data_IF_761932863412
#
_entry.id   IF_761932863412
#
_cell.length_a   1.000
_cell.length_b   1.000
_cell.length_c   1.000
_cell.angle_alpha   90.00
_cell.angle_beta   90.00
_cell.angle_gamma   90.00
#
_symmetry.space_group_name_H-M   'P 1'
#
loop_
_entity.id
_entity.type
_entity.pdbx_description
1 polymer ?
#
# COMPACT_ATOMS: atom_id res chain seq x y z
N UNK A 1 -34.75 47.86 59.12
CA UNK A 1 -33.70 48.76 59.84
C UNK A 1 -32.11 48.25 58.99
N UNK A 2 -31.65 49.75 58.97
CA UNK A 2 -30.26 49.73 58.43
C UNK A 2 -30.10 49.54 56.83
N UNK A 3 -29.91 50.41 56.24
CA UNK A 3 -29.17 51.07 55.42
C UNK A 3 -28.01 50.77 55.43
N UNK A 4 -27.18 50.25 53.89
CA UNK A 4 -26.09 50.46 53.00
C UNK A 4 -25.71 51.10 51.66
N UNK A 5 -25.77 52.40 51.95
CA UNK A 5 -25.11 52.78 50.72
C UNK A 5 -24.13 52.46 49.87
N UNK A 6 -24.28 52.02 48.79
CA UNK A 6 -22.77 51.97 48.01
C UNK A 6 -22.53 53.03 46.66
N UNK A 7 -21.61 53.89 47.31
CA UNK A 7 -21.35 54.45 46.09
C UNK A 7 -20.44 53.68 44.50
N UNK A 8 -21.37 54.24 43.29
CA UNK A 8 -20.69 54.31 42.38
C UNK A 8 -19.72 55.03 41.79
N UNK A 9 -18.48 54.28 41.70
CA UNK A 9 -17.50 55.56 41.26
C UNK A 9 -17.61 55.38 39.17
N UNK A 10 -17.25 56.38 39.22
CA UNK A 10 -17.56 56.26 37.36
C UNK A 10 -16.57 56.07 37.06
N UNK A 11 -15.49 55.30 36.51
CA UNK A 11 -14.44 55.41 35.67
C UNK A 11 -14.58 55.77 34.44
N UNK A 12 -14.23 56.73 33.95
CA UNK A 12 -14.41 57.10 32.43
C UNK A 12 -12.72 56.75 31.93
N UNK A 13 -12.86 55.49 30.92
CA UNK A 13 -11.70 55.21 29.78
C UNK A 13 -11.68 56.04 29.03
N UNK A 14 -10.57 57.14 28.83
CA UNK A 14 -9.91 57.78 27.66
C UNK A 14 -9.55 56.61 26.50
N UNK A 15 -10.01 56.74 25.95
CA UNK A 15 -9.98 55.88 24.35
C UNK A 15 -8.74 56.60 23.61
N UNK A 16 -7.56 55.99 23.98
CA UNK A 16 -6.44 56.33 22.78
C UNK A 16 -6.80 55.77 21.65
N UNK A 17 -6.83 56.54 19.87
CA UNK A 17 -7.04 55.66 19.13
C UNK A 17 -5.45 55.20 18.91
N UNK A 18 -5.24 54.08 18.81
CA UNK A 18 -4.15 53.08 18.15
C UNK A 18 -4.26 53.35 17.08
N UNK A 19 -3.18 54.25 16.34
CA UNK A 19 -2.94 53.51 14.76
C UNK A 19 -2.19 52.79 14.74
N UNK A 20 -3.12 51.85 14.34
CA UNK A 20 -2.66 49.95 13.55
C UNK A 20 -1.58 50.34 12.16
N UNK A 21 -0.56 50.91 11.96
CA UNK A 21 -0.10 51.01 10.71
C UNK A 21 0.55 49.53 10.58
N UNK A 22 -0.60 49.20 9.14
CA UNK A 22 -0.22 47.40 8.72
C UNK A 22 0.98 48.21 7.72
N UNK A 23 1.85 47.43 8.49
CA UNK A 23 3.09 47.14 7.66
C UNK A 23 2.66 45.95 6.67
N UNK A 24 2.26 46.53 5.66
CA UNK A 24 2.49 45.52 4.57
C UNK A 24 3.30 44.84 4.01
N UNK A 25 4.02 44.26 5.06
CA UNK A 25 5.23 43.01 4.30
C UNK A 25 4.65 42.21 2.71
N UNK A 26 4.99 43.00 1.83
CA UNK A 26 5.16 42.80 0.80
C UNK A 26 6.25 41.24 0.33
N UNK A 27 5.62 40.14 1.26
CA UNK A 27 6.96 39.06 0.98
C UNK A 27 6.36 38.86 -0.86
N UNK A 28 7.58 38.83 -1.97
CA UNK A 28 7.66 38.59 -2.81
C UNK A 28 6.61 37.37 -3.30
N UNK A 29 5.85 37.23 -4.09
CA UNK A 29 4.88 36.14 -4.52
C UNK A 29 5.53 34.77 -4.06
N UNK A 30 5.11 34.55 -3.59
CA UNK A 30 5.59 32.85 -3.51
C UNK A 30 5.94 32.16 -5.26
N UNK A 31 7.08 31.74 -5.35
CA UNK A 31 7.37 30.94 -6.40
C UNK A 31 6.33 30.07 -6.93
N UNK A 32 5.59 30.33 -8.38
CA UNK A 32 5.25 29.37 -9.10
C UNK A 32 4.95 28.38 -8.68
N UNK A 33 3.91 27.42 -8.65
CA UNK A 33 4.13 25.64 -8.44
C UNK A 33 4.80 25.51 -9.88
N UNK A 34 5.57 23.99 -10.08
CA UNK A 34 5.78 23.59 -11.15
C UNK A 34 5.04 22.52 -11.54
N UNK A 35 5.04 21.92 -12.58
CA UNK A 35 4.09 20.83 -13.43
C UNK A 35 5.03 19.65 -13.22
N UNK A 36 4.61 18.65 -12.15
CA UNK A 36 5.67 17.61 -12.54
C UNK A 36 4.65 16.58 -13.44
N UNK A 37 5.54 16.04 -13.99
CA UNK A 37 5.12 14.85 -15.20
C UNK A 37 5.20 13.73 -15.13
N UNK A 38 4.71 12.44 -14.41
CA UNK A 38 4.69 11.55 -14.55
C UNK A 38 3.86 10.35 -15.84
N UNK A 39 4.48 9.18 -16.58
CA UNK A 39 3.78 8.45 -17.58
C UNK A 39 4.21 7.00 -16.55
N UNK A 40 2.85 6.60 -16.63
CA UNK A 40 2.25 5.59 -15.37
C UNK A 40 1.38 4.71 -16.53
N UNK A 41 1.88 3.30 -16.85
CA UNK A 41 1.20 2.03 -16.98
C UNK A 41 0.55 1.38 -16.45
N UNK A 42 -0.45 0.75 -16.54
CA UNK A 42 -0.69 -0.59 -15.61
C UNK A 42 -0.39 -1.71 -16.60
N UNK A 43 0.09 -2.51 -16.27
CA UNK A 43 1.08 -3.69 -17.15
C UNK A 43 0.43 -4.82 -15.62
N UNK A 44 0.44 -5.91 -16.64
CA UNK A 44 0.91 -7.43 -16.42
C UNK A 44 2.22 -7.47 -15.99
N UNK A 45 2.47 -8.24 -14.53
CA UNK A 45 3.53 -8.64 -14.03
C UNK A 45 3.43 -9.98 -13.31
N UNK A 46 4.47 -10.44 -13.60
CA UNK A 46 5.00 -11.58 -12.55
C UNK A 46 5.78 -11.37 -11.32
N UNK A 47 4.75 -11.03 -10.09
CA UNK A 47 5.52 -10.78 -8.77
C UNK A 47 5.50 -11.95 -7.62
N UNK A 48 6.28 -12.20 -7.18
CA UNK A 48 6.89 -13.20 -5.92
C UNK A 48 7.07 -12.85 -4.87
N UNK A 49 6.08 -13.09 -3.93
CA UNK A 49 5.77 -12.43 -2.40
C UNK A 49 7.08 -12.92 -1.56
N UNK A 50 7.85 -14.12 -1.91
CA UNK A 50 9.35 -14.59 -1.28
C UNK A 50 10.17 -15.03 -2.68
N UNK A 51 10.32 -14.17 -3.20
CA UNK A 51 11.71 -14.59 -4.10
C UNK A 51 13.23 -15.24 -3.47
N UNK A 52 13.03 -14.96 -2.22
CA UNK A 52 14.46 -16.32 -1.88
C UNK A 52 14.39 -17.47 -1.49
N UNK A 53 12.67 -17.75 -1.82
CA UNK A 53 12.41 -19.31 -1.61
C UNK A 53 12.90 -19.94 0.35
N UNK A 54 13.11 -18.95 1.03
CA UNK A 54 13.39 -19.31 2.25
C UNK A 54 12.73 -18.39 3.28
N UNK A 55 12.36 -18.68 4.42
CA UNK A 55 11.82 -17.99 5.79
C UNK A 55 12.88 -16.68 5.81
N UNK A 56 13.17 -15.62 5.86
CA UNK A 56 14.33 -14.75 5.81
C UNK A 56 14.44 -14.62 7.54
N UNK A 57 13.08 -14.47 8.29
CA UNK A 57 13.10 -14.43 9.89
C UNK A 57 14.19 -16.05 10.80
N UNK A 58 13.28 -17.18 10.13
CA UNK A 58 13.90 -18.75 10.86
C UNK A 58 15.46 -19.30 10.10
N UNK A 59 15.22 -18.40 8.74
CA UNK A 59 16.67 -19.08 7.77
C UNK A 59 16.18 -20.37 7.48
N UNK A 60 15.00 -20.98 7.09
CA UNK A 60 14.59 -22.17 7.04
C UNK A 60 13.52 -22.29 5.23
N UNK A 61 14.11 -22.96 4.34
CA UNK A 61 13.78 -23.12 2.73
C UNK A 61 12.49 -23.45 3.03
N UNK A 62 11.36 -22.79 2.16
CA UNK A 62 9.98 -23.36 2.32
C UNK A 62 9.82 -24.82 1.51
N UNK A 63 11.10 -25.17 0.69
CA UNK A 63 10.82 -26.36 0.05
C UNK A 63 11.04 -27.41 1.07
N UNK A 64 11.50 -27.68 2.46
CA UNK A 64 11.75 -28.12 3.29
C UNK A 64 10.49 -28.57 4.51
N UNK A 65 9.03 -27.75 4.02
CA UNK A 65 7.90 -27.82 4.95
C UNK A 65 7.35 -29.44 4.96
N UNK A 66 7.77 -30.57 5.81
CA UNK A 66 7.23 -31.95 5.61
C UNK A 66 6.48 -31.75 6.85
N UNK A 67 6.31 -31.08 7.84
CA UNK A 67 5.23 -31.21 9.19
C UNK A 67 5.03 -29.25 9.55
N UNK A 68 4.02 -29.25 10.28
CA UNK A 68 4.21 -27.66 10.97
C UNK A 68 5.38 -28.01 12.38
N UNK A 69 5.54 -27.02 13.03
CA UNK A 69 6.40 -27.02 14.01
C UNK A 69 6.20 -25.74 14.37
N UNK A 70 6.49 -25.54 16.05
CA UNK A 70 6.75 -23.78 16.97
C UNK A 70 7.30 -23.01 16.00
N UNK A 71 8.32 -23.60 15.21
CA UNK A 71 9.20 -22.50 14.59
C UNK A 71 8.87 -22.40 12.52
N UNK A 72 7.47 -23.15 12.64
CA UNK A 72 6.83 -23.42 11.31
C UNK A 72 5.40 -23.80 11.49
N UNK A 73 4.70 -22.62 11.38
CA UNK A 73 3.43 -22.80 11.93
C UNK A 73 2.92 -23.16 10.54
N UNK A 74 1.50 -23.52 10.73
CA UNK A 74 0.64 -24.12 9.49
C UNK A 74 0.79 -23.24 8.37
N UNK A 75 0.59 -22.03 9.08
CA UNK A 75 0.25 -20.55 7.69
C UNK A 75 1.37 -20.71 7.10
N UNK A 76 2.94 -20.55 7.74
CA UNK A 76 3.83 -20.93 6.88
C UNK A 76 3.86 -21.51 5.31
N UNK A 77 2.82 -22.95 5.97
CA UNK A 77 2.99 -24.17 4.72
C UNK A 77 1.73 -23.31 3.65
N UNK A 78 0.71 -23.50 4.47
CA UNK A 78 -0.34 -23.13 3.63
C UNK A 78 -0.25 -21.75 2.63
N UNK A 79 1.00 -20.46 3.30
CA UNK A 79 1.36 -19.08 2.17
C UNK A 79 2.03 -19.43 1.57
N UNK A 80 2.69 -20.34 1.65
CA UNK A 80 4.59 -20.34 0.37
C UNK A 80 4.62 -21.56 -0.47
N UNK A 81 3.73 -22.85 -0.14
CA UNK A 81 3.75 -24.11 -0.71
C UNK A 81 2.80 -24.05 -1.89
N UNK A 82 3.47 -24.63 -3.17
CA UNK A 82 2.38 -24.56 -4.60
C UNK A 82 2.20 -25.87 -4.26
N UNK A 83 0.84 -25.89 -4.42
CA UNK A 83 0.37 -27.74 -4.77
C UNK A 83 -0.41 -27.67 -6.40
N UNK A 84 0.66 -28.25 -6.74
CA UNK A 84 0.31 -28.51 -8.81
C UNK A 84 -0.79 -29.88 -8.43
N UNK A 85 -1.92 -29.72 -9.36
CA UNK A 85 -2.78 -30.64 -9.45
C UNK A 85 -1.99 -31.62 -10.40
N UNK A 86 -1.62 -32.69 -9.83
CA UNK A 86 -1.62 -33.75 -11.05
C UNK A 86 -2.51 -34.80 -10.84
N UNK A 87 -3.04 -34.88 -12.30
CA UNK A 87 -4.30 -36.22 -12.20
C UNK A 87 -3.63 -36.95 -11.92
N UNK A 88 -1.98 -37.78 -11.58
CA UNK A 88 -1.94 -39.01 -11.18
C UNK A 88 -1.49 -38.96 -9.81
N UNK A 89 -2.00 -37.75 -9.13
CA UNK A 89 -1.60 -38.06 -7.64
C UNK A 89 -2.78 -37.87 -6.80
N UNK A 90 -3.56 -37.83 -6.54
CA UNK A 90 -4.46 -37.59 -5.72
C UNK A 90 -4.81 -38.11 -4.42
N UNK A 91 -3.59 -39.26 -4.41
CA UNK A 91 -3.06 -39.65 -3.00
C UNK A 91 -2.02 -38.90 -2.37
N UNK A 92 -0.99 -37.78 -2.99
CA UNK A 92 0.10 -37.37 -2.59
C UNK A 92 -0.38 -35.98 -2.35
N UNK A 93 -1.26 -35.18 -2.99
CA UNK A 93 -1.60 -33.76 -3.47
C UNK A 93 -2.48 -33.28 -1.96
N UNK A 94 -3.14 -34.22 -1.20
CA UNK A 94 -3.81 -33.27 -0.09
C UNK A 94 -2.80 -33.07 0.57
N UNK A 95 -3.09 -31.99 1.13
CA UNK A 95 -2.12 -30.39 2.05
C UNK A 95 -3.09 -30.99 3.32
N UNK A 96 -2.48 -32.68 3.97
CA UNK A 96 -3.26 -32.60 5.51
C UNK A 96 -3.20 -31.89 6.30
N UNK A 97 -4.22 -31.26 6.81
CA UNK A 97 -3.76 -30.48 8.06
C UNK A 97 -4.69 -31.22 9.18
N UNK A 98 -4.16 -31.56 10.19
CA UNK A 98 -4.45 -32.43 11.31
C UNK A 98 -4.85 -31.78 12.70
N UNK A 99 -5.54 -30.61 11.97
CA UNK A 99 -5.97 -29.68 12.92
C UNK A 99 -7.42 -29.41 12.57
N UNK A 100 -7.57 -29.27 11.38
CA UNK A 100 -8.78 -28.80 10.64
C UNK A 100 -9.27 -30.53 10.24
N UNK A 101 -10.43 -30.36 10.78
CA UNK A 101 -11.54 -31.76 10.88
C UNK A 101 -11.90 -31.72 9.22
N UNK A 102 -11.41 -32.80 8.39
CA UNK A 102 -11.88 -33.15 7.30
C UNK A 102 -12.50 -32.20 6.47
N UNK A 103 -12.36 -31.69 5.10
CA UNK A 103 -13.24 -31.27 4.68
C UNK A 103 -13.16 -30.07 3.29
N UNK A 104 -11.95 -29.68 3.70
CA UNK A 104 -11.73 -28.13 2.22
C UNK A 104 -10.46 -28.53 2.00
N UNK A 105 -10.30 -28.45 0.57
CA UNK A 105 -9.33 -28.76 0.07
C UNK A 105 -8.88 -27.21 -0.43
N UNK A 106 -7.59 -26.84 0.32
CA UNK A 106 -6.74 -25.54 -0.07
C UNK A 106 -6.10 -25.81 -1.76
N UNK A 107 -6.96 -24.86 -2.45
CA UNK A 107 -6.17 -24.61 -3.46
C UNK A 107 -4.94 -23.66 -3.41
N UNK A 108 -3.61 -24.32 -2.98
CA UNK A 108 -2.69 -23.42 -2.79
C UNK A 108 -1.89 -23.05 -4.36
N UNK A 109 -1.74 -21.58 -4.47
CA UNK A 109 -1.19 -21.21 -5.82
C UNK A 109 0.43 -20.66 -4.95
N UNK A 110 0.64 -20.63 -4.20
CA UNK A 110 1.99 -20.63 -3.81
C UNK A 110 2.47 -19.07 -3.76
N UNK A 111 3.85 -18.56 -3.69
CA UNK A 111 4.13 -17.26 -3.37
C UNK A 111 4.50 -16.22 -4.93
N UNK A 112 4.03 -17.24 -5.98
CA UNK A 112 4.28 -16.40 -7.52
C UNK A 112 2.95 -16.28 -7.84
N UNK A 113 2.53 -14.67 -8.18
CA UNK A 113 1.43 -14.23 -8.61
C UNK A 113 1.25 -13.59 -10.22
N UNK A 114 0.72 -13.79 -11.04
CA UNK A 114 0.14 -12.64 -12.19
C UNK A 114 -0.41 -11.30 -11.57
N UNK A 115 -0.23 -10.40 -11.92
CA UNK A 115 -0.36 -9.07 -11.12
C UNK A 115 -0.75 -7.53 -12.00
N UNK A 116 -1.18 -7.13 -12.03
CA UNK A 116 -0.99 -6.02 -12.80
C UNK A 116 -0.83 -4.56 -11.81
N UNK A 117 0.54 -4.01 -12.07
CA UNK A 117 1.23 -3.56 -11.38
C UNK A 117 1.20 -2.08 -12.23
N UNK A 118 1.28 -1.20 -11.56
CA UNK A 118 1.99 0.68 -11.50
C UNK A 118 3.10 0.42 -12.12
N UNK A 119 3.44 0.95 -13.42
CA UNK A 119 5.42 0.75 -13.71
C UNK A 119 5.50 2.49 -14.22
N UNK A 120 6.67 3.00 -14.13
CA UNK A 120 6.63 4.51 -14.43
C UNK A 120 7.69 4.49 -15.91
N UNK A 121 7.41 5.05 -17.08
CA UNK A 121 7.78 5.27 -17.99
C UNK A 121 8.69 6.66 -18.25
N UNK A 122 9.75 6.74 -18.84
CA UNK A 122 10.37 7.74 -19.26
C UNK A 122 9.98 8.89 -20.18
N UNK A 123 8.72 8.64 -21.12
CA UNK A 123 7.90 9.55 -21.76
C UNK A 123 6.20 8.78 -22.05
N UNK A 124 5.79 9.88 -23.09
CA UNK A 124 4.51 9.11 -23.53
C UNK A 124 4.32 8.34 -24.14
N UNK A 125 5.59 7.49 -24.88
CA UNK A 125 5.63 6.77 -26.05
C UNK A 125 5.15 4.94 -25.31
N UNK A 126 5.88 5.34 -24.00
CA UNK A 126 5.59 3.96 -23.23
C UNK A 126 6.10 2.76 -23.63
N UNK A 127 7.76 3.42 -24.09
CA UNK A 127 8.99 2.23 -24.68
C UNK A 127 9.80 2.26 -24.39
N UNK A 128 9.88 2.65 -22.74
CA UNK A 128 11.42 2.62 -22.02
C UNK A 128 10.86 2.83 -21.00
N UNK A 129 10.30 1.72 -19.80
CA UNK A 129 10.49 1.84 -18.63
C UNK A 129 11.53 2.89 -17.96
N UNK A 130 11.28 3.50 -17.22
CA UNK A 130 11.74 4.11 -15.95
C UNK A 130 12.32 3.47 -15.14
N UNK A 131 13.91 2.94 -15.07
CA UNK A 131 14.36 2.31 -13.65
C UNK A 131 13.87 3.02 -12.15
N UNK A 132 13.04 2.00 -11.39
CA UNK A 132 13.20 2.68 -10.19
C UNK A 132 14.02 3.43 -9.22
N UNK A 133 14.40 4.33 -8.64
CA UNK A 133 15.68 4.60 -8.21
C UNK A 133 15.92 3.94 -6.35
N UNK A 134 17.37 3.61 -6.55
CA UNK A 134 17.69 2.83 -5.60
C UNK A 134 17.35 2.48 -4.22
N UNK A 135 16.84 4.20 -3.89
CA UNK A 135 16.75 4.72 -2.39
C UNK A 135 14.89 4.04 -2.46
N UNK A 136 14.11 3.74 -3.20
CA UNK A 136 12.89 3.23 -3.18
C UNK A 136 13.16 1.93 -3.42
N UNK A 137 13.87 0.71 -3.63
CA UNK A 137 13.73 -0.53 -3.97
C UNK A 137 13.11 -1.51 -3.19
N UNK A 138 12.63 -0.71 -1.65
CA UNK A 138 12.03 -0.87 -0.59
C UNK A 138 10.61 -1.33 -1.29
N UNK A 139 9.90 -0.31 -1.46
CA UNK A 139 8.79 0.01 -2.18
C UNK A 139 7.85 -1.44 -2.99
N UNK A 140 8.93 -2.70 -3.14
CA UNK A 140 7.77 -4.18 -3.75
C UNK A 140 7.41 -3.71 -5.17
N UNK A 141 6.26 -4.36 -5.51
CA UNK A 141 5.18 -3.92 -5.97
C UNK A 141 4.14 -2.92 -5.94
N UNK A 142 4.86 -1.98 -5.20
CA UNK A 142 3.85 -0.26 -5.51
C UNK A 142 4.32 0.16 -6.44
N UNK A 143 3.25 1.06 -7.00
CA UNK A 143 3.08 1.81 -8.30
C UNK A 143 4.41 2.99 -7.98
N UNK A 144 4.86 3.62 -8.94
CA UNK A 144 5.72 4.83 -8.69
C UNK A 144 5.48 5.75 -7.66
N UNK A 145 6.26 5.83 -6.99
CA UNK A 145 6.09 7.30 -5.99
C UNK A 145 5.86 8.69 -6.91
N UNK A 146 4.64 9.18 -6.56
CA UNK A 146 4.47 10.80 -6.92
C UNK A 146 4.93 11.33 -6.00
N UNK A 147 5.48 12.78 -6.34
CA UNK A 147 6.28 13.47 -4.60
C UNK A 147 5.72 15.02 -5.35
N UNK A 148 5.33 15.68 -4.81
CA UNK A 148 4.87 16.95 -5.62
C UNK A 148 5.32 18.02 -4.13
N UNK A 149 5.44 18.90 -4.10
CA UNK A 149 5.04 19.98 -3.05
C UNK A 149 3.86 21.23 -3.24
N UNK A 150 3.77 21.71 -2.26
CA UNK A 150 2.11 22.64 -2.36
C UNK A 150 2.64 23.44 -3.08
N UNK A 151 1.44 24.06 -4.06
CA UNK A 151 1.34 24.98 -4.89
C UNK A 151 1.62 23.80 -6.39
N UNK A 152 1.95 23.14 -6.57
CA UNK A 152 2.35 22.12 -7.44
C UNK A 152 1.58 21.38 -8.57
N UNK A 153 1.68 21.26 -9.86
CA UNK A 153 0.46 20.74 -10.62
C UNK A 153 0.92 19.50 -11.04
N UNK A 154 0.43 18.22 -10.39
CA UNK A 154 1.02 16.52 -10.82
C UNK A 154 -0.14 16.41 -11.94
N UNK A 155 0.90 16.28 -13.05
CA UNK A 155 0.23 15.79 -14.61
C UNK A 155 0.71 14.15 -14.54
N UNK A 156 -0.30 12.98 -14.52
CA UNK A 156 -0.12 11.92 -14.73
C UNK A 156 -0.89 11.73 -16.46
N UNK A 157 0.62 11.22 -17.05
CA UNK A 157 -0.32 10.31 -18.77
C UNK A 157 -0.37 9.18 -18.52
N UNK A 158 -1.82 8.56 -18.00
CA UNK A 158 -1.73 6.91 -18.12
C UNK A 158 -2.18 6.31 -18.91
N UNK A 159 -1.71 4.98 -19.55
CA UNK A 159 -1.76 4.43 -19.97
C UNK A 159 -1.79 3.06 -19.76
N UNK A 160 -3.41 2.45 -20.35
CA UNK A 160 -3.59 0.79 -19.62
C UNK A 160 -2.87 -0.55 -20.99
N UNK A 161 -2.06 -0.61 -20.27
CA UNK A 161 -1.29 -2.08 -21.14
C UNK A 161 -1.01 -3.09 -20.85
N UNK A 162 -2.48 -3.33 -20.14
CA UNK A 162 -2.67 -4.83 -19.54
C UNK A 162 -3.52 -5.54 -20.78
N UNK A 163 -3.31 -7.33 -20.77
CA UNK A 163 -3.84 -7.50 -21.45
C UNK A 163 -5.22 -8.43 -20.83
N UNK A 164 -5.80 -7.75 -19.44
CA UNK A 164 -6.71 -8.59 -18.93
C UNK A 164 -8.23 -8.27 -19.56
N UNK A 165 -8.45 -7.45 -20.24
CA UNK A 165 -9.62 -6.84 -20.78
C UNK A 165 -10.36 -6.27 -20.27
N UNK A 166 -9.65 -5.74 -18.86
CA UNK A 166 -10.67 -4.90 -17.82
C UNK A 166 -9.98 -2.97 -18.25
N UNK A 167 -11.06 -2.58 -17.84
CA UNK A 167 -10.79 -0.84 -18.02
C UNK A 167 -9.95 -0.59 -16.60
N UNK A 168 -9.19 0.54 -16.47
CA UNK A 168 -8.44 0.73 -14.87
C UNK A 168 -8.12 2.10 -15.12
N UNK A 169 -8.49 3.02 -13.79
CA UNK A 169 -7.99 4.74 -13.93
C UNK A 169 -6.93 4.41 -12.98
N UNK A 170 -6.86 6.02 -12.58
CA UNK A 170 -6.12 6.81 -11.67
C UNK A 170 -6.55 7.17 -10.55
N UNK A 171 -7.03 7.45 -9.37
CA UNK A 171 -7.62 7.93 -8.52
C UNK A 171 -6.64 8.41 -7.04
N UNK A 172 -6.61 9.56 -7.16
CA UNK A 172 -5.86 9.81 -6.03
C UNK A 172 -6.20 10.63 -5.05
N UNK A 173 -5.51 10.18 -3.77
CA UNK A 173 -6.04 11.09 -2.57
C UNK A 173 -5.21 12.66 -2.02
N UNK A 174 -6.57 12.93 -1.76
CA UNK A 174 -5.94 14.30 -0.70
C UNK A 174 -5.43 15.43 -1.83
N UNK A 175 -5.28 15.66 -2.56
CA UNK A 175 -5.35 16.29 -3.91
C UNK A 175 -6.36 16.55 -4.15
N UNK A 176 -6.13 18.16 -4.69
CA UNK A 176 -7.41 18.75 -6.00
C UNK A 176 -7.72 17.99 -7.56
N UNK A 177 -9.01 17.91 -8.02
CA UNK A 177 -9.02 17.52 -9.08
C UNK A 177 -10.63 17.96 -9.40
N UNK A 178 -10.82 18.36 -11.00
CA UNK A 178 -11.64 17.85 -11.64
C UNK A 178 -12.37 16.76 -11.60
N UNK A 179 -13.70 16.62 -11.66
CA UNK A 179 -14.82 15.37 -12.31
C UNK A 179 -13.86 14.48 -13.64
N UNK A 180 -13.42 15.24 -14.35
CA UNK A 180 -12.89 14.45 -15.52
C UNK A 180 -11.34 13.75 -15.03
N UNK A 181 -10.76 14.24 -13.95
CA UNK A 181 -9.38 14.08 -13.60
C UNK A 181 -9.83 13.32 -12.04
N UNK A 182 -10.76 12.81 -11.58
CA UNK A 182 -10.83 11.56 -10.65
C UNK A 182 -10.33 10.26 -10.76
N UNK A 183 -10.74 9.97 -11.88
CA UNK A 183 -10.40 8.60 -11.92
C UNK A 183 -11.64 7.25 -11.08
N UNK A 184 -12.69 7.83 -10.78
CA UNK A 184 -13.84 6.93 -9.97
C UNK A 184 -15.40 7.12 -11.27
N UNK A 185 -15.82 6.23 -11.80
CA UNK A 185 -16.71 6.26 -12.40
C UNK A 185 -18.11 6.28 -11.27
N UNK A 186 -19.08 7.01 -11.37
CA UNK A 186 -20.20 6.80 -10.35
C UNK A 186 -21.24 7.40 -11.60
N UNK A 187 -22.71 6.74 -10.74
CA UNK A 187 -23.60 7.15 -11.57
C UNK A 187 -24.57 8.07 -10.74
N UNK A 188 -25.06 9.80 -11.26
CA UNK A 188 -25.51 10.58 -10.46
C UNK A 188 -26.76 10.94 -11.33
N UNK A 189 -27.55 10.87 -10.70
CA UNK A 189 -29.20 11.41 -11.61
C UNK A 189 -29.47 11.51 -13.24
N UNK A 190 -29.51 10.31 -13.61
CA UNK A 190 -29.13 10.38 -15.30
C UNK A 190 -28.31 10.99 -15.89
N UNK A 191 -27.63 11.33 -15.41
CA UNK A 191 -26.30 12.52 -16.15
C UNK A 191 -25.05 11.40 -16.49
N UNK A 192 -25.17 10.31 -17.69
CA UNK A 192 -23.36 9.93 -17.64
C UNK A 192 -22.31 10.83 -17.55
N UNK A 193 -22.03 11.14 -16.56
CA UNK A 193 -20.85 11.28 -15.91
C UNK A 193 -19.61 10.19 -16.03
N UNK A 194 -19.64 9.52 -17.36
CA UNK A 194 -18.62 8.82 -17.51
C UNK A 194 -17.96 9.79 -18.36
N UNK A 195 -16.98 10.29 -17.62
CA UNK A 195 -15.37 10.89 -18.28
C UNK A 195 -14.61 9.88 -18.55
N UNK A 196 -13.63 10.17 -19.95
CA UNK A 196 -12.59 9.34 -20.08
C UNK A 196 -11.69 8.87 -19.36
N UNK A 197 -11.38 9.64 -18.45
CA UNK A 197 -10.60 9.59 -17.33
C UNK A 197 -11.07 8.57 -16.12
N UNK A 198 -12.37 8.19 -16.11
CA UNK A 198 -12.91 7.23 -15.14
C UNK A 198 -13.02 6.01 -15.47
N UNK A 199 -12.39 5.05 -16.59
CA UNK A 199 -12.54 4.02 -17.31
C UNK A 199 -11.57 4.40 -17.97
N UNK A 200 -10.40 3.71 -18.21
CA UNK A 200 -9.65 3.27 -19.23
C UNK A 200 -9.30 2.23 -19.87
N UNK A 201 -9.85 1.71 -20.91
CA UNK A 201 -9.61 0.35 -21.55
C UNK A 201 -8.86 0.40 -22.33
N UNK A 202 -7.86 -1.24 -22.33
CA UNK A 202 -7.22 -1.64 -22.97
C UNK A 202 -6.50 -1.18 -24.09
N UNK A 203 -5.13 -0.45 -23.73
CA UNK A 203 -4.54 0.29 -24.96
C UNK A 203 -4.76 1.64 -24.99
N UNK A 204 -5.87 1.69 -24.11
CA UNK A 204 -6.42 3.76 -23.88
C UNK A 204 -5.38 4.28 -23.13
N UNK A 205 -5.15 5.56 -22.86
CA UNK A 205 -4.99 6.59 -22.57
C UNK A 205 -5.57 7.85 -21.83
N UNK A 206 -5.42 8.27 -20.86
CA UNK A 206 -5.90 9.43 -20.52
C UNK A 206 -4.62 10.28 -19.82
N UNK A 207 -4.78 11.97 -19.66
CA UNK A 207 -3.89 12.41 -19.02
C UNK A 207 -5.05 13.19 -17.80
N UNK A 208 -4.29 12.84 -16.29
CA UNK A 208 -4.92 13.29 -15.33
C UNK A 208 -4.25 14.45 -15.14
N UNK A 209 -4.66 15.61 -14.39
CA UNK A 209 -4.18 16.67 -13.89
C UNK A 209 -4.70 17.48 -12.86
N UNK A 210 -3.98 17.27 -11.30
CA UNK A 210 -4.20 17.13 -9.96
C UNK A 210 -3.49 18.53 -9.45
N UNK A 211 -4.15 19.20 -9.06
CA UNK A 211 -3.49 20.94 -8.45
C UNK A 211 -3.17 19.93 -7.27
N UNK A 212 -2.22 20.80 -6.52
CA UNK A 212 -1.89 20.24 -5.01
C UNK A 212 -2.01 22.00 -4.49
N UNK A 213 -3.17 22.09 -3.30
CA UNK A 213 -3.34 23.22 -2.45
C UNK A 213 -2.95 23.06 -0.97
N UNK A 214 -2.88 23.86 -0.32
CA UNK A 214 -2.37 23.61 1.05
C UNK A 214 -2.66 23.08 1.65
N UNK A 215 -4.27 22.43 1.64
CA UNK A 215 -4.84 21.49 2.18
C UNK A 215 -4.47 20.21 1.99
N UNK A 216 -3.69 19.81 0.98
CA UNK A 216 -3.27 18.81 0.45
C UNK A 216 -1.62 18.29 1.35
N UNK A 217 -0.69 19.58 1.33
CA UNK A 217 0.24 19.59 2.61
C UNK A 217 0.22 19.37 3.67
N UNK A 218 1.39 18.83 4.52
CA UNK A 218 1.19 18.92 5.76
C UNK A 218 0.76 19.87 6.27
N UNK A 219 -0.05 19.58 7.45
CA UNK A 219 -0.66 20.45 8.46
C UNK A 219 0.64 21.20 9.63
N UNK A 220 0.53 21.38 10.75
CA UNK A 220 1.28 22.09 11.78
C UNK A 220 2.25 21.12 12.41
N UNK A 221 1.47 19.62 12.58
CA UNK A 221 1.93 18.51 13.37
C UNK A 221 2.72 17.51 11.93
N UNK A 222 2.74 17.40 11.00
CA UNK A 222 3.14 16.31 10.45
C UNK A 222 4.64 16.78 10.08
N UNK A 223 5.14 18.01 10.37
CA UNK A 223 6.72 17.98 9.81
C UNK A 223 6.47 18.65 8.26
N UNK A 224 7.54 17.88 7.63
CA UNK A 224 7.81 18.39 6.17
C UNK A 224 7.30 18.07 4.64
N UNK A 225 6.20 16.97 5.22
CA UNK A 225 5.79 16.43 4.46
C UNK A 225 4.44 15.11 4.92
N UNK A 226 3.48 14.94 4.11
CA UNK A 226 2.58 14.19 4.14
C UNK A 226 2.07 12.83 3.11
N UNK A 227 2.44 11.92 3.29
CA UNK A 227 1.46 10.91 2.68
C UNK A 227 0.25 10.85 2.01
N UNK A 228 -0.27 10.92 1.24
CA UNK A 228 -1.10 10.06 0.09
C UNK A 228 -1.22 8.82 -0.87
N UNK A 229 -1.85 8.25 -1.23
CA UNK A 229 -1.81 7.45 -2.00
C UNK A 229 -2.71 8.14 -3.30
N UNK A 230 -2.28 6.95 -4.76
CA UNK A 230 -3.78 6.75 -5.79
C UNK A 230 -3.69 5.20 -5.87
N UNK A 231 -4.72 4.99 -6.27
CA UNK A 231 -5.26 3.31 -7.16
C UNK A 231 -5.94 3.32 -8.37
N UNK A 232 -6.48 2.81 -8.78
CA UNK A 232 -7.24 1.99 -9.92
C UNK A 232 -8.88 2.10 -9.12
N UNK A 233 -10.04 2.75 -9.29
CA UNK A 233 -11.05 2.96 -8.73
C UNK A 233 -12.59 2.52 -9.96
N UNK A 234 -12.01 1.66 -10.89
CA UNK A 234 -13.31 1.26 -12.06
C UNK A 234 -13.75 -0.24 -11.14
N UNK A 235 -13.50 -1.01 -10.48
CA UNK A 235 -13.68 -2.03 -9.28
C UNK A 235 -12.81 -1.82 -8.12
N UNK A 236 -12.86 -0.67 -7.46
CA UNK A 236 -11.66 -0.53 -6.45
C UNK A 236 -10.98 -2.47 -5.98
N UNK A 237 -12.06 -2.88 -5.34
CA UNK A 237 -11.42 -4.11 -4.64
C UNK A 237 -10.63 -4.54 -5.46
N UNK A 238 -11.13 -5.33 -6.60
CA UNK A 238 -10.26 -6.23 -7.69
C UNK A 238 -9.24 -5.47 -8.32
N UNK A 239 -9.39 -4.22 -8.33
CA UNK A 239 -7.75 -3.34 -9.17
C UNK A 239 -6.85 -3.41 -8.13
N UNK A 240 -7.14 -3.26 -6.71
CA UNK A 240 -5.97 -2.52 -6.04
C UNK A 240 -5.88 -4.20 -5.29
N UNK A 241 -6.47 -5.53 -5.31
CA UNK A 241 -5.69 -6.49 -5.24
C UNK A 241 -4.84 -7.22 -6.25
N UNK A 242 -5.45 -6.90 -7.75
CA UNK A 242 -4.52 -6.91 -9.05
C UNK A 242 -3.05 -6.09 -8.30
N UNK A 243 -2.96 -5.18 -8.03
CA UNK A 243 -1.97 -4.73 -7.87
C UNK A 243 -1.79 -2.94 -7.95
N UNK A 244 -2.78 -2.84 -8.50
CA UNK A 244 -2.81 -1.14 -8.82
C UNK A 244 -3.04 -0.43 -7.88
N UNK A 245 -2.01 -0.25 -6.98
CA UNK A 245 -1.72 0.88 -5.96
C UNK A 245 -0.07 1.04 -5.83
N UNK A 246 -0.47 2.66 -5.71
CA UNK A 246 1.07 3.44 -5.45
C UNK A 246 0.71 4.39 -4.22
N UNK A 247 1.78 4.82 -3.83
CA UNK A 247 1.94 5.82 -2.75
C UNK A 247 2.35 7.63 -3.35
N UNK A 248 1.62 8.69 -2.67
CA UNK A 248 1.99 9.46 -2.96
C UNK A 248 2.58 10.59 -2.29
N UNK A 249 3.67 11.20 -2.15
CA UNK A 249 3.93 12.34 -0.76
C UNK A 249 3.67 13.63 -1.16
N UNK A 250 3.32 14.59 -0.70
CA UNK A 250 3.32 15.96 -0.84
C UNK A 250 4.09 16.50 -0.07
N UNK A 251 5.06 17.24 -0.07
CA UNK A 251 5.87 18.24 0.56
C UNK A 251 5.16 19.40 1.05
N UNK A 252 5.61 19.86 2.06
CA UNK A 252 5.59 21.78 2.66
C UNK A 252 6.29 22.16 0.83
N UNK A 253 5.76 23.40 0.95
CA UNK A 253 6.39 24.48 -0.34
C UNK A 253 8.21 24.31 0.32
N UNK A 254 9.11 24.55 -0.54
CA UNK A 254 10.63 24.49 -0.68
C UNK A 254 11.30 23.35 -0.05
N UNK A 255 10.68 22.04 0.46
CA UNK A 255 11.07 21.20 1.22
C UNK A 255 11.84 19.96 0.40
N UNK A 256 11.43 19.53 -0.87
CA UNK A 256 11.77 18.92 -1.82
C UNK A 256 12.90 19.45 -3.01
N UNK A 257 13.94 19.19 -2.62
CA UNK A 257 15.47 19.64 -3.38
C UNK A 257 15.26 19.36 -4.50
N UNK A 258 15.82 19.88 -5.83
CA UNK A 258 15.48 19.36 -7.54
C UNK A 258 16.53 18.02 -7.59
N UNK A 259 17.37 17.86 -6.83
CA UNK A 259 17.89 16.52 -6.55
C UNK A 259 17.11 14.96 -5.68
N UNK A 260 15.88 15.27 -5.65
CA UNK A 260 14.95 14.82 -5.15
C UNK A 260 15.14 14.68 -3.35
N UNK A 261 15.98 14.91 -2.36
CA UNK A 261 16.50 14.97 -1.67
C UNK A 261 15.52 15.95 -0.97
N UNK A 262 15.22 15.61 0.88
CA UNK A 262 14.50 16.67 1.27
C UNK A 262 14.90 17.70 2.20
N UNK A 263 14.85 18.67 2.85
CA UNK A 263 15.09 18.97 3.84
C UNK A 263 15.03 18.81 5.08
N UNK A 264 15.72 18.64 5.52
CA UNK A 264 16.07 18.01 7.25
C UNK A 264 15.48 16.82 7.54
N UNK A 265 15.40 15.65 6.22
CA UNK A 265 15.64 14.68 6.15
C UNK A 265 16.52 13.62 5.69
N UNK A 266 17.56 13.04 6.19
CA UNK A 266 18.75 11.76 5.65
C UNK A 266 17.67 11.47 4.90
N UNK A 267 16.27 10.14 5.11
CA UNK A 267 16.26 9.15 5.02
C UNK A 267 14.47 9.26 4.93
N UNK A 268 13.82 8.67 3.80
CA UNK A 268 12.73 8.21 3.67
C UNK A 268 12.06 6.72 3.32
N UNK A 269 11.65 6.13 3.91
CA UNK A 269 10.58 5.19 3.42
C UNK A 269 8.95 4.82 3.83
N UNK A 270 8.78 4.10 2.77
CA UNK A 270 7.82 4.00 2.14
C UNK A 270 6.84 2.18 2.51
N UNK A 271 6.28 2.19 3.49
CA UNK A 271 5.47 0.61 3.59
C UNK A 271 4.24 0.47 3.93
N UNK A 272 3.47 -0.26 2.72
CA UNK A 272 2.49 -1.00 2.93
C UNK A 272 2.27 -1.94 3.56
N UNK A 273 1.06 -2.21 4.32
CA UNK A 273 0.68 -3.13 5.32
C UNK A 273 -0.73 -3.92 4.39
N UNK A 274 -0.72 -4.79 3.97
CA UNK A 274 -1.92 -5.48 3.42
C UNK A 274 -2.28 -7.03 3.56
N UNK A 275 -3.11 -7.55 3.77
CA UNK A 275 -3.90 -8.99 3.88
C UNK A 275 -3.95 -8.68 1.80
N UNK A 276 -3.26 -9.19 0.95
CA UNK A 276 -3.68 -8.76 -0.54
C UNK A 276 -4.10 -10.02 -1.07
N UNK A 277 -5.14 -9.96 -1.09
CA UNK A 277 -6.08 -11.10 -1.10
C UNK A 277 -6.06 -11.30 -2.82
N UNK A 278 -5.58 -12.79 -3.14
CA UNK A 278 -5.63 -12.57 -4.48
C UNK A 278 -6.81 -13.68 -4.84
N UNK A 279 -7.15 -14.09 -4.18
CA UNK A 279 -8.71 -14.70 -4.51
C UNK A 279 -9.79 -13.24 -5.33
N UNK A 280 -10.29 -12.44 -5.12
CA UNK A 280 -10.15 -10.72 -5.56
C UNK A 280 -9.56 -10.12 -6.21
N UNK A 281 -8.46 -10.74 -7.08
CA UNK A 281 -7.71 -10.33 -7.96
C UNK A 281 -8.44 -10.34 -9.41
N UNK A 282 -8.58 -9.64 -10.42
CA UNK A 282 -8.62 -9.67 -11.97
C UNK A 282 -8.30 -11.19 -12.37
N UNK A 283 -6.89 -11.56 -11.60
CA UNK A 283 -5.92 -12.48 -12.28
C UNK A 283 -6.02 -14.05 -11.86
N UNK A 284 -7.09 -14.03 -10.72
CA UNK A 284 -7.19 -14.98 -9.92
C UNK A 284 -7.38 -16.28 -10.81
N UNK A 285 -8.07 -16.55 -11.82
CA UNK A 285 -8.20 -17.69 -12.45
C UNK A 285 -7.20 -18.14 -13.66
N UNK A 286 -6.44 -17.11 -14.05
CA UNK A 286 -5.12 -16.92 -14.73
C UNK A 286 -4.27 -17.87 -13.65
N UNK A 287 -3.99 -16.99 -12.79
CA UNK A 287 -3.32 -17.70 -11.31
C UNK A 287 -3.45 -19.31 -11.07
N UNK A 288 -4.43 -19.48 -10.90
CA UNK A 288 -4.99 -21.05 -10.54
C UNK A 288 -4.93 -21.67 -12.01
N UNK A 289 -5.18 -21.80 -13.74
CA UNK A 289 -4.52 -21.82 -13.90
C UNK A 289 -3.12 -22.41 -14.32
N UNK A 290 -2.48 -20.81 -14.16
CA UNK A 290 -1.14 -21.07 -14.56
C UNK A 290 -0.17 -21.95 -13.20
N UNK A 291 -0.46 -21.72 -12.00
CA UNK A 291 0.35 -22.13 -10.89
C UNK A 291 -0.16 -23.26 -10.31
N UNK A 292 -1.41 -23.24 -10.39
CA UNK A 292 -2.18 -24.53 -9.42
C UNK A 292 -3.03 -25.68 -10.71
N UNK A 293 -2.34 -25.23 -12.02
CA UNK A 293 -2.71 -26.30 -13.17
C UNK A 293 -4.20 -26.42 -13.04
N UNK A 294 -5.38 -26.00 -12.59
CA UNK A 294 -6.60 -26.40 -12.58
C UNK A 294 -6.87 -25.91 -13.84
N UNK A 295 -7.61 -26.98 -14.81
CA UNK A 295 -8.88 -26.31 -15.71
C UNK A 295 -9.92 -25.49 -15.74
N UNK A 296 -10.72 -24.75 -16.28
CA UNK A 296 -11.67 -23.98 -16.06
C UNK A 296 -12.61 -24.71 -15.70
N UNK A 297 -13.01 -26.51 -16.26
CA UNK A 297 -14.34 -26.94 -16.08
C UNK A 297 -13.93 -27.35 -14.36
N UNK A 298 -12.41 -27.98 -13.80
CA UNK A 298 -11.94 -28.18 -12.17
C UNK A 298 -12.66 -26.66 -11.68
N UNK A 299 -11.83 -25.42 -11.80
CA UNK A 299 -11.96 -24.18 -11.08
C UNK A 299 -13.84 -23.76 -11.00
N UNK A 300 -14.57 -24.32 -12.01
CA UNK A 300 -16.25 -23.84 -12.05
C UNK A 300 -16.88 -24.67 -11.21
N UNK A 301 -16.03 -26.49 -11.20
CA UNK A 301 -17.18 -27.50 -10.19
C UNK A 301 -16.15 -26.86 -8.97
N UNK A 302 -15.37 -26.87 -8.70
CA UNK A 302 -14.71 -25.62 -7.10
C UNK A 302 -15.68 -24.84 -6.45
N UNK A 303 -15.98 -24.07 -7.57
CA UNK A 303 -16.85 -22.99 -6.86
C UNK A 303 -18.11 -23.21 -6.38
N UNK A 304 -18.68 -23.66 -7.91
CA UNK A 304 -20.41 -24.25 -8.01
C UNK A 304 -20.41 -25.36 -6.73
N UNK A 305 -19.66 -26.02 -6.44
CA UNK A 305 -20.06 -27.34 -5.14
C UNK A 305 -20.02 -26.89 -4.06
N UNK A 306 -21.36 -27.72 -3.47
CA UNK A 306 -21.80 -27.50 -2.04
C UNK A 306 -20.45 -27.94 -1.21
N UNK A 307 -21.01 -27.32 -0.22
CA UNK A 307 -19.49 -27.92 0.99
C UNK A 307 -19.71 -29.36 1.01
N UNK A 308 -18.90 -30.39 1.21
CA UNK A 308 -18.50 -31.63 1.26
C UNK A 308 -19.25 -32.47 0.15
N UNK A 309 -18.51 -31.79 -1.00
CA UNK A 309 -18.96 -32.32 -2.42
C UNK A 309 -17.89 -32.93 -2.82
N UNK A 310 -18.28 -34.50 -3.25
CA UNK A 310 -17.16 -35.26 -3.83
C UNK A 310 -16.77 -35.61 -5.49
N UNK A 311 -15.74 -34.84 -5.65
CA UNK A 311 -15.89 -35.25 -7.33
C UNK A 311 -15.62 -36.26 -8.14
N UNK A 312 -15.67 -36.67 -9.28
CA UNK A 312 -15.75 -37.94 -10.16
C UNK A 312 -14.05 -38.61 -9.50
N UNK A 313 -13.03 -37.53 -9.53
CA UNK A 313 -11.61 -37.94 -9.10
C UNK A 313 -11.53 -38.66 -7.38
N UNK A 314 -12.28 -38.31 -6.46
CA UNK A 314 -12.17 -38.63 -5.24
C UNK A 314 -12.00 -36.84 -4.97
N UNK A 315 -12.35 -36.34 -5.33
CA UNK A 315 -11.81 -34.87 -4.93
C UNK A 315 -12.62 -34.30 -4.04
N UNK A 316 -12.60 -33.82 -2.34
CA UNK A 316 -13.46 -33.01 -1.85
C UNK A 316 -13.48 -31.73 -1.99
N UNK A 317 -14.77 -31.10 -2.54
CA UNK A 317 -14.73 -30.11 -3.00
C UNK A 317 -15.77 -29.26 -1.88
N UNK A 318 -14.64 -28.65 -0.98
CA UNK A 318 -15.64 -27.71 0.43
C UNK A 318 -15.51 -26.29 -0.06
N UNK A 319 -16.28 -26.09 -1.02
CA UNK A 319 -15.65 -24.81 -1.37
C UNK A 319 -14.52 -24.03 -1.56
N UNK A 320 -14.12 -22.77 -1.63
CA UNK A 320 -12.97 -22.57 -1.95
C UNK A 320 -12.49 -22.14 -0.58
N UNK A 321 -11.15 -22.55 0.23
CA UNK A 321 -10.95 -21.67 1.22
C UNK A 321 -9.74 -20.95 1.17
N UNK A 322 -9.44 -19.55 1.24
CA UNK A 322 -9.78 -17.93 0.82
C UNK A 322 -7.82 -18.02 1.37
N UNK A 323 -8.06 -18.66 2.37
CA UNK A 323 -6.32 -18.40 3.60
C UNK A 323 -5.30 -18.65 1.99
N UNK A 324 -4.65 -19.60 1.53
CA UNK A 324 -3.76 -20.29 0.90
C UNK A 324 -3.73 -18.69 0.14
N UNK A 325 -4.09 -17.89 -0.41
CA UNK A 325 -4.41 -17.19 -1.09
C UNK A 325 -4.55 -15.57 -0.48
N UNK A 326 -4.16 -15.57 0.75
CA UNK A 326 -4.32 -13.78 1.47
C UNK A 326 -3.25 -14.34 1.84
N UNK A 327 -2.30 -13.17 0.95
CA UNK A 327 -0.70 -12.36 1.08
C UNK A 327 -0.62 -11.53 2.65
N UNK A 328 -0.15 -12.48 3.43
CA UNK A 328 0.11 -10.97 4.53
C UNK A 328 1.10 -10.60 4.28
N UNK A 329 1.36 -9.21 3.42
CA UNK A 329 2.58 -8.97 3.02
C UNK A 329 2.79 -7.52 3.56
N UNK A 330 4.54 -7.02 3.41
CA UNK A 330 4.60 -5.38 3.23
C UNK A 330 5.27 -5.31 2.01
N UNK A 331 4.51 -4.60 1.15
CA UNK A 331 5.17 -3.93 0.13
C UNK A 331 5.08 -5.32 -0.77
N UNK A 332 3.97 -6.32 -0.69
CA UNK A 332 4.31 -7.40 -1.76
C UNK A 332 5.14 -8.53 -1.14
N UNK A 333 5.75 -8.44 0.13
CA UNK A 333 7.22 -9.36 0.58
C UNK A 333 6.13 -10.24 1.73
N UNK A 334 6.28 -11.05 2.13
CA UNK A 334 6.03 -12.16 3.36
C UNK A 334 7.24 -12.97 3.83
N UNK A 335 7.59 -13.18 4.94
CA UNK A 335 8.34 -13.64 5.69
C UNK A 335 10.24 -12.93 5.78
N UNK A 336 9.82 -11.93 5.79
CA UNK A 336 11.01 -11.24 5.55
C UNK A 336 12.36 -11.28 4.27
N UNK A 337 11.41 -11.29 3.73
CA UNK A 337 11.66 -11.04 1.85
C UNK A 337 11.97 -9.86 1.71
N UNK A 338 11.60 -9.05 1.94
CA UNK A 338 11.99 -7.61 1.66
C UNK A 338 13.81 -7.20 1.90
N UNK A 339 13.73 -6.84 1.00
CA UNK A 339 15.11 -6.88 0.84
C UNK A 339 16.16 -5.89 2.10
N UNK A 340 16.85 -6.43 3.13
CA UNK A 340 17.09 -5.84 3.95
C UNK A 340 17.83 -4.88 3.39
N UNK A 341 18.82 -4.62 2.44
CA UNK A 341 19.57 -3.46 2.21
C UNK A 341 18.75 -1.72 1.67
N UNK A 342 17.40 -2.47 1.96
CA UNK A 342 16.55 -1.35 1.17
C UNK A 342 15.94 -0.83 2.25
N UNK A 343 16.39 -0.96 3.21
CA UNK A 343 15.33 -0.47 4.40
C UNK A 343 16.95 -0.56 5.77
N UNK A 344 17.42 0.15 5.17
CA UNK A 344 18.95 0.74 5.87
C UNK A 344 18.81 1.80 6.22
N UNK A 345 19.39 2.60 7.67
CA UNK A 345 19.54 3.57 7.90
C UNK A 345 20.81 3.71 8.50
N UNK A 346 21.59 4.95 9.16
CA UNK A 346 22.53 5.07 10.06
C UNK A 346 21.93 5.78 11.04
N UNK A 347 22.55 5.42 12.78
CA UNK A 347 22.25 5.81 13.49
C UNK A 347 22.43 7.45 13.49
N UNK A 348 21.35 7.79 13.87
CA UNK A 348 21.41 9.85 14.07
C UNK A 348 20.72 10.11 12.68
N UNK A 349 20.74 9.96 11.87
CA UNK A 349 20.00 9.88 10.72
C UNK A 349 18.55 10.25 10.84
N UNK A 350 18.13 11.76 10.53
CA UNK A 350 16.50 11.81 10.83
C UNK A 350 16.16 11.08 9.45
N UNK A 351 15.06 10.21 9.81
CA UNK A 351 14.67 9.36 8.80
C UNK A 351 12.88 9.38 8.96
N UNK A 352 12.41 9.63 7.92
CA UNK A 352 11.21 9.73 7.92
C UNK A 352 10.40 8.35 7.09
N UNK A 353 9.27 7.96 7.97
CA UNK A 353 8.33 6.64 7.39
C UNK A 353 7.07 7.05 7.54
N UNK A 354 6.62 6.53 6.16
CA UNK A 354 5.36 6.37 5.69
C UNK A 354 4.56 4.71 5.55
N UNK A 355 3.89 4.97 6.84
CA UNK A 355 3.23 3.88 6.36
C UNK A 355 1.52 3.99 6.45
N UNK A 356 1.01 2.99 5.62
CA UNK A 356 -0.04 2.91 4.90
C UNK A 356 -0.68 1.78 4.72
N UNK A 357 -2.07 1.68 4.66
CA UNK A 357 -2.81 0.45 4.47
C UNK A 357 -4.06 0.60 3.91
N UNK A 358 -4.46 -1.28 2.70
CA UNK A 358 -5.36 -0.62 2.03
C UNK A 358 -6.25 -2.00 2.46
N UNK A 359 -7.31 -2.52 1.90
CA UNK A 359 -8.19 -3.67 1.77
C UNK A 359 -9.54 -3.62 1.98
N UNK A 360 -9.62 -4.74 3.06
CA UNK A 360 -11.03 -5.23 3.98
C UNK A 360 -10.99 -5.19 5.23
N UNK A 361 -12.42 -5.64 5.77
CA UNK A 361 -11.86 -5.56 7.01
C UNK A 361 -11.07 -6.91 8.03
N UNK A 362 -10.27 -7.25 6.99
CA UNK A 362 -9.08 -8.04 7.55
C UNK A 362 -7.57 -7.06 8.01
N UNK A 363 -7.86 -5.66 7.22
CA UNK A 363 -6.94 -5.07 6.93
C UNK A 363 -6.39 -3.99 7.83
N UNK A 364 -6.69 -4.60 9.16
CA UNK A 364 -6.42 -3.71 10.78
C UNK A 364 -4.81 -4.22 10.78
N UNK A 365 -3.96 -3.30 10.79
CA UNK A 365 -2.75 -3.78 11.11
C UNK A 365 -2.11 -2.80 12.18
N UNK A 366 -1.17 -3.07 12.58
CA UNK A 366 -0.49 -2.57 13.60
C UNK A 366 1.38 -2.29 13.47
N UNK A 367 1.87 -1.61 12.93
CA UNK A 367 3.25 -1.50 12.61
C UNK A 367 3.86 -1.16 13.91
N UNK A 368 5.01 -2.32 14.14
CA UNK A 368 6.01 -2.23 15.17
C UNK A 368 7.38 -2.41 14.60
N UNK A 369 8.44 -1.30 15.03
CA UNK A 369 9.52 -1.26 15.16
C UNK A 369 10.46 -1.72 16.56
N UNK A 370 10.73 -2.93 15.94
CA UNK A 370 11.91 -3.36 17.25
C UNK A 370 13.26 -2.21 17.52
N UNK A 371 13.36 -1.92 18.80
CA UNK A 371 14.75 -1.34 19.45
C UNK A 371 14.80 0.29 19.11
N UNK A 372 13.73 0.61 17.83
CA UNK A 372 13.44 2.08 17.87
C UNK A 372 12.21 2.79 18.16
N UNK A 373 11.95 3.89 18.30
CA UNK A 373 10.76 4.84 18.67
C UNK A 373 10.71 5.59 17.71
N UNK A 374 9.62 6.27 17.11
CA UNK A 374 8.62 7.16 16.45
C UNK A 374 8.50 8.71 16.91
N UNK A 375 8.40 9.27 16.62
CA UNK A 375 7.38 10.53 16.74
C UNK A 375 6.15 10.36 15.67
N UNK A 376 5.09 10.18 16.19
CA UNK A 376 3.70 10.39 14.74
C UNK A 376 2.82 11.41 16.08
N UNK A 377 2.51 12.33 15.55
CA UNK A 377 1.41 13.37 15.80
C UNK A 377 1.86 13.81 17.08
N UNK A 378 3.31 14.45 17.08
CA UNK A 378 3.69 14.55 18.58
C UNK A 378 3.99 13.60 19.53
N UNK A 379 3.87 12.71 19.54
CA UNK A 379 3.47 11.49 20.48
C UNK A 379 4.78 10.49 20.44
N UNK A 380 5.56 10.35 21.22
CA UNK A 380 6.53 9.26 20.89
C UNK A 380 5.37 7.73 20.99
N UNK A 381 5.92 7.03 20.04
CA UNK A 381 5.54 5.61 19.74
C UNK A 381 6.20 4.61 19.11
N UNK A 382 6.05 3.25 19.34
CA UNK A 382 7.00 2.12 18.80
C UNK A 382 5.99 1.15 17.46
N UNK A 383 4.59 1.18 17.89
CA UNK A 383 3.60 0.83 17.38
C UNK A 383 2.61 1.98 16.96
N UNK A 384 2.07 1.68 15.58
CA UNK A 384 1.02 2.17 15.26
C UNK A 384 -0.18 1.83 14.64
N UNK A 385 -1.37 2.47 14.74
CA UNK A 385 -2.45 1.61 14.02
C UNK A 385 -2.79 2.05 12.61
N UNK A 386 -3.14 0.85 11.69
CA UNK A 386 -3.74 1.05 10.20
C UNK A 386 -4.42 0.54 10.23
N UNK A 387 -6.10 1.29 9.68
CA UNK A 387 -7.11 0.93 9.27
C UNK A 387 -7.08 1.05 7.41
N UNK A 388 -7.88 0.41 6.91
CA UNK A 388 -8.17 0.29 5.25
C UNK A 388 -8.20 1.57 5.06
N UNK A 389 -7.11 2.09 3.93
CA UNK A 389 -7.15 3.17 3.38
C UNK A 389 -6.32 4.34 4.31
N UNK A 390 -5.82 3.88 5.44
CA UNK A 390 -4.96 5.05 6.57
C UNK A 390 -4.18 5.00 6.16
N UNK A 391 -3.26 6.13 6.15
CA UNK A 391 -1.66 6.51 5.89
C UNK A 391 -1.49 7.80 7.06
N UNK A 392 -0.26 6.82 7.92
CA UNK A 392 0.66 7.78 8.57
C UNK A 392 2.25 7.84 8.51
N UNK A 393 2.21 9.43 8.82
CA UNK A 393 3.96 9.84 9.02
C UNK A 393 4.31 9.94 10.17
N UNK A 394 5.78 9.29 10.47
CA UNK A 394 6.32 9.20 11.35
C UNK A 394 8.17 9.76 11.29
N UNK A 395 8.46 10.03 12.28
CA UNK A 395 9.59 11.01 12.20
C UNK A 395 10.76 9.56 13.50
N UNK A 396 11.94 9.07 12.72
CA UNK A 396 12.76 8.55 13.53
C UNK A 396 13.93 8.53 13.48
N UNK A 397 14.79 9.08 14.81
CA UNK A 397 16.30 9.52 15.02
C UNK A 397 16.84 8.29 15.52
N UNK A 398 17.11 6.90 14.58
CA UNK A 398 17.33 5.69 15.26
C UNK A 398 18.60 5.75 16.30
N UNK A 399 18.66 5.18 17.56
CA UNK A 399 19.88 5.51 18.32
C UNK A 399 20.04 3.93 18.71
N UNK A 400 19.79 2.94 18.39
CA UNK A 400 19.99 1.65 18.51
C UNK A 400 20.54 0.90 17.47
N UNK A 401 21.95 0.25 17.53
CA UNK A 401 22.47 0.03 16.39
C UNK A 401 22.12 -1.62 16.05
N UNK A 402 21.62 -2.10 15.00
CA UNK A 402 21.38 -3.44 14.49
C UNK A 402 20.77 -3.55 13.62
N UNK A 403 20.24 -5.12 13.37
CA UNK A 403 19.30 -5.55 13.05
C UNK A 403 17.83 -5.46 13.43
N UNK A 404 16.61 -5.41 12.99
CA UNK A 404 15.48 -5.45 13.76
C UNK A 404 14.69 -5.91 13.11
N UNK A 405 13.72 -6.51 14.11
CA UNK A 405 12.22 -6.48 13.14
C UNK A 405 11.32 -5.80 13.25
N UNK A 406 10.53 -5.89 11.89
CA UNK A 406 9.76 -4.45 11.90
C UNK A 406 8.57 -5.52 11.25
N UNK A 407 7.37 -5.53 11.95
CA UNK A 407 6.08 -6.51 11.66
C UNK A 407 4.93 -6.27 11.88
N UNK A 408 3.72 -6.44 11.78
CA UNK A 408 2.32 -6.45 12.14
C UNK A 408 1.93 -6.95 13.39
N UNK A 409 1.22 -6.36 14.69
CA UNK A 409 1.49 -7.01 15.75
C UNK A 409 0.01 -8.00 16.00
N UNK A 410 -0.98 -7.50 15.03
CA UNK A 410 -1.88 -8.83 14.69
C UNK A 410 -1.46 -9.97 14.50
N UNK A 411 -1.53 -11.07 15.49
CA UNK A 411 -1.21 -12.72 16.06
C UNK A 411 -1.26 -13.40 14.59
N UNK A 412 -2.35 -13.71 13.98
CA UNK A 412 -2.33 -14.16 12.42
C UNK A 412 -1.96 -13.75 11.67
N UNK A 413 -1.33 -12.01 11.30
CA UNK A 413 -0.91 -11.50 10.52
C UNK A 413 0.60 -11.94 10.30
N UNK A 414 1.15 -11.55 11.77
CA UNK A 414 2.98 -12.04 12.02
C UNK A 414 2.81 -13.19 11.72
N UNK A 415 2.18 -14.56 12.02
CA UNK A 415 2.30 -15.79 11.92
C UNK A 415 2.42 -16.11 9.88
N UNK A 416 0.91 -15.17 9.40
CA UNK A 416 0.80 -15.81 7.89
C UNK A 416 1.74 -14.80 7.06
N UNK A 417 3.16 -13.97 7.68
CA UNK A 417 3.95 -13.62 6.98
C UNK A 417 4.12 -12.18 6.89
N UNK A 418 3.47 -11.62 7.52
CA UNK A 418 3.58 -9.82 7.44
C UNK A 418 4.37 -9.51 8.48
N UNK A 419 6.03 -9.98 8.30
CA UNK A 419 6.97 -9.90 9.19
C UNK A 419 8.04 -9.44 8.51
N UNK A 420 9.26 -8.54 8.62
CA UNK A 420 10.34 -8.09 7.98
C UNK A 420 11.28 -7.42 8.89
N UNK A 421 12.31 -7.02 8.63
CA UNK A 421 13.56 -6.30 9.07
C UNK A 421 14.01 -4.90 8.48
N UNK A 422 14.32 -4.57 9.49
CA UNK A 422 15.27 -3.30 9.39
C UNK A 422 16.74 -3.03 9.84
N UNK A 423 17.41 -2.22 9.17
CA UNK A 423 19.11 -2.50 9.83
C UNK A 423 19.15 -0.71 10.15
N UNK A 424 19.87 -0.65 11.38
CA UNK A 424 20.80 0.50 11.93
C UNK A 424 21.89 0.14 11.78
N UNK A 425 23.10 0.87 10.76
CA UNK A 425 24.28 1.08 10.53
C UNK A 425 24.72 2.11 11.91
N UNK A 426 26.17 1.75 12.16
CA UNK A 426 26.81 2.88 13.38
C UNK A 426 26.97 4.36 12.65
#
# INVERSE_FOLDING_TARGET
MTKWLRSMALLTFALLPALLTACSSSDPPAPAGVVRTYYIAAEDVTWNYAPTGVNQITGIPFANLSTPTPLRPMEEFIQTRRVAFDNASTANGTVFNPNFTTDSMMIQIGTTYKKCLFQEYTSASFTVKKPRDAKWAHTGFLGPIIRAEVGDTIRVVFKNKTQTGRDFSMHPHGVFYTKPDEGAPYFANNSSSFTAGNSVPPGGTHTYQWQVPDRAGPGPADGPSVQWMYHSHVDEVKDTYSGLIGPMIVYAKGMLRPDGSVVGIDREFVVMFTVDNENLSWLFFDNLQTYAKLTLDQIQAAILAPPGTVDPSGLILNGFNDEPNLKHSMNGYTYGNLPLNTITMHKGEHVRWYVFSMGTEVDLHTPHWHGNTLIVNGMRVDVVNLLPATMITGDMVPDNVGIWLFHCHVNDHIIAGMINRYQVLP
#
